data_IF_052397610183
#
_entry.id   IF_052397610183
#
_cell.length_a   1.000
_cell.length_b   1.000
_cell.length_c   1.000
_cell.angle_alpha   90.00
_cell.angle_beta   90.00
_cell.angle_gamma   90.00
#
_symmetry.space_group_name_H-M   'P 1'
#
loop_
_entity.id
_entity.type
_entity.pdbx_description
1 polymer ?
#
# COMPACT_ATOMS: atom_id res chain seq x y z
N UNK A 1 -16.92 7.14 8.73
CA UNK A 1 -15.89 5.96 8.02
C UNK A 1 -15.53 6.04 6.75
N UNK A 2 -14.54 5.87 6.55
CA UNK A 2 -13.73 5.80 5.15
C UNK A 2 -13.75 4.42 4.45
N UNK A 3 -14.47 4.05 4.15
CA UNK A 3 -14.64 2.25 3.44
C UNK A 3 -13.51 2.55 2.53
N UNK A 4 -13.50 3.37 1.72
CA UNK A 4 -12.12 3.17 0.86
C UNK A 4 -10.98 2.71 1.34
N UNK A 5 -10.45 3.85 2.42
CA UNK A 5 -9.18 3.59 3.44
C UNK A 5 -9.03 1.98 3.72
N UNK A 6 -10.47 1.41 4.60
CA UNK A 6 -10.11 0.09 4.83
C UNK A 6 -10.12 -0.65 3.55
N UNK A 7 -10.27 -0.73 2.46
CA UNK A 7 -10.42 -1.31 1.66
C UNK A 7 -9.07 -1.48 0.94
N UNK A 8 -8.26 0.28 1.03
CA UNK A 8 -7.13 0.00 0.50
C UNK A 8 -6.22 -0.71 1.20
N UNK A 9 -6.42 -0.73 2.79
CA UNK A 9 -5.50 -1.17 3.93
C UNK A 9 -5.47 -2.71 3.57
N UNK A 10 -6.93 -3.29 3.29
CA UNK A 10 -7.10 -4.44 3.96
C UNK A 10 -6.09 -5.12 2.33
N UNK A 11 -6.51 -4.51 0.95
CA UNK A 11 -5.80 -5.23 -0.30
C UNK A 11 -3.90 -4.95 -0.32
N UNK A 12 -3.81 -3.32 0.21
CA UNK A 12 -1.97 -3.38 0.03
C UNK A 12 -1.28 -4.48 1.16
N UNK A 13 -2.28 -5.07 2.46
CA UNK A 13 -1.74 -6.05 3.54
C UNK A 13 -1.69 -7.29 2.96
N UNK A 14 -2.97 -7.29 2.27
CA UNK A 14 -3.39 -8.97 1.22
C UNK A 14 -2.16 -9.15 0.32
N UNK A 15 -1.78 -7.92 -0.66
CA UNK A 15 -0.01 -7.85 -0.83
C UNK A 15 1.24 -8.08 -0.68
N UNK A 16 1.21 -8.30 0.76
CA UNK A 16 1.78 -8.54 1.70
C UNK A 16 2.63 -7.44 2.20
N UNK A 17 2.01 -6.43 2.02
CA UNK A 17 2.58 -5.30 2.90
C UNK A 17 2.90 -5.27 4.17
N UNK A 18 3.93 -5.44 4.83
CA UNK A 18 4.13 -5.10 6.48
C UNK A 18 3.17 -4.00 6.97
N UNK A 19 2.32 -4.57 8.22
CA UNK A 19 2.03 -3.45 9.31
C UNK A 19 2.78 -2.20 9.60
N UNK A 20 3.94 -2.58 9.38
CA UNK A 20 4.80 -1.38 10.17
C UNK A 20 4.58 -0.23 8.84
N UNK A 21 4.28 -0.79 7.85
CA UNK A 21 4.79 0.17 6.75
C UNK A 21 3.23 0.83 6.47
N UNK A 22 2.47 0.35 6.83
CA UNK A 22 1.79 0.98 6.51
C UNK A 22 1.07 1.89 7.54
N UNK A 23 1.21 1.09 8.65
CA UNK A 23 1.30 2.46 9.77
C UNK A 23 1.98 3.59 9.46
N UNK A 24 3.21 3.38 8.86
CA UNK A 24 4.07 4.64 8.56
C UNK A 24 3.33 5.72 7.67
N UNK A 25 2.50 4.76 6.55
CA UNK A 25 1.60 5.74 5.14
C UNK A 25 0.78 6.14 5.62
N UNK A 26 -0.22 5.54 5.79
CA UNK A 26 -1.64 6.08 6.80
C UNK A 26 -1.08 6.91 8.47
N UNK A 27 -0.19 6.80 8.81
CA UNK A 27 0.10 7.97 10.19
C UNK A 27 0.70 9.34 9.38
N UNK A 28 1.15 9.13 8.41
CA UNK A 28 1.60 10.46 7.54
C UNK A 28 0.44 10.80 6.82
N UNK A 29 -0.21 12.02 6.78
CA UNK A 29 -1.10 12.93 6.33
C UNK A 29 -0.75 13.10 4.83
N UNK A 30 0.53 13.28 4.57
CA UNK A 30 0.86 13.70 3.51
C UNK A 30 1.18 12.27 2.16
N UNK A 31 1.77 11.23 3.06
CA UNK A 31 2.20 10.26 2.55
C UNK A 31 0.55 9.17 2.04
N UNK A 32 -0.55 9.06 2.92
CA UNK A 32 -2.08 8.91 2.75
C UNK A 32 -2.16 9.55 1.97
N UNK A 33 -2.09 10.45 1.85
CA UNK A 33 -2.67 11.62 0.76
C UNK A 33 -2.39 11.37 -0.69
N UNK A 34 -1.27 10.93 -0.76
CA UNK A 34 -0.24 10.22 -1.95
C UNK A 34 -0.85 8.98 -2.15
N UNK A 35 -0.99 8.28 -1.36
CA UNK A 35 -1.31 6.83 -1.62
C UNK A 35 -2.94 6.71 -2.24
N UNK A 36 -4.06 7.56 -1.75
CA UNK A 36 -5.49 7.70 -1.80
C UNK A 36 -5.12 8.61 -3.55
N UNK A 37 -4.66 9.21 -3.92
CA UNK A 37 -4.33 10.13 -5.21
C UNK A 37 -3.42 9.31 -5.88
N UNK A 38 -2.82 8.10 -5.93
CA UNK A 38 -2.11 7.04 -6.76
C UNK A 38 -3.35 5.81 -7.01
N UNK A 39 -3.48 5.44 -5.88
CA UNK A 39 -5.21 4.64 -6.01
C UNK A 39 -6.32 4.72 -6.85
N UNK A 40 -6.76 6.33 -7.24
CA UNK A 40 -7.70 6.95 -7.89
C UNK A 40 -7.29 6.79 -9.15
N UNK A 41 -6.17 7.80 -9.63
CA UNK A 41 -5.59 7.68 -10.50
C UNK A 41 -5.33 5.96 -11.49
N UNK A 42 -4.94 5.15 -10.73
CA UNK A 42 -5.02 4.12 -11.33
C UNK A 42 -6.52 3.24 -11.08
N UNK A 43 -7.20 3.33 -10.30
CA UNK A 43 -8.70 3.14 -10.94
C UNK A 43 -9.08 4.53 -12.05
N UNK A 44 -9.11 5.62 -11.67
CA UNK A 44 -9.31 6.07 -13.24
C UNK A 44 -8.63 5.68 -14.60
N UNK A 45 -7.61 4.70 -14.69
CA UNK A 45 -6.96 4.60 -15.60
C UNK A 45 -7.69 3.11 -16.12
N UNK A 46 -8.84 2.38 -15.22
CA UNK A 46 -9.12 1.20 -15.53
C UNK A 46 -8.64 -0.01 -14.71
N UNK A 47 -7.79 0.18 -13.72
CA UNK A 47 -6.90 -0.79 -13.10
C UNK A 47 -8.22 -1.16 -12.08
N UNK A 48 -8.18 -2.81 -12.18
CA UNK A 48 -8.91 -3.29 -11.08
C UNK A 48 -8.08 -2.97 -9.45
N UNK A 49 -9.11 -2.65 -8.49
CA UNK A 49 -8.29 -2.26 -7.38
C UNK A 49 -7.38 -3.55 -6.72
N UNK A 50 -7.40 -4.88 -7.28
CA UNK A 50 -6.37 -6.14 -6.79
C UNK A 50 -5.19 -5.11 -7.41
N UNK A 51 -5.27 -4.54 -8.88
CA UNK A 51 -4.01 -4.65 -9.93
C UNK A 51 -3.44 -2.73 -9.29
N UNK A 52 -4.30 -2.04 -8.87
CA UNK A 52 -3.62 -1.14 -8.29
C UNK A 52 -3.02 -1.20 -6.74
N UNK A 53 -3.63 -2.19 -5.98
CA UNK A 53 -2.67 -2.60 -5.13
C UNK A 53 -1.62 -3.14 -4.90
N UNK A 54 -1.62 -3.76 -6.44
CA UNK A 54 0.10 -4.54 -6.73
C UNK A 54 0.73 -3.40 -7.37
N UNK A 55 0.34 -2.40 -7.77
CA UNK A 55 0.96 -1.25 -8.56
C UNK A 55 2.08 -0.91 -7.34
N UNK A 56 1.11 -0.51 -6.38
CA UNK A 56 1.35 0.44 -5.33
C UNK A 56 2.44 -0.33 -3.93
N UNK A 57 2.06 -1.83 -4.13
CA UNK A 57 2.97 -2.36 -3.23
C UNK A 57 3.98 -2.97 -3.84
N UNK A 58 4.20 -2.83 -5.01
CA UNK A 58 5.78 -2.73 -6.07
C UNK A 58 6.41 -1.33 -5.82
N UNK A 59 5.63 -0.08 -5.97
CA UNK A 59 6.43 0.93 -5.46
C UNK A 59 6.66 1.14 -4.73
N UNK A 60 6.19 0.81 -3.31
CA UNK A 60 6.19 0.60 -2.19
C UNK A 60 7.83 0.07 -1.59
N UNK A 61 7.94 -1.20 -2.09
CA UNK A 61 9.20 -2.04 -2.16
C UNK A 61 10.10 -1.44 -2.87
N UNK A 62 10.39 -0.68 -4.07
CA UNK A 62 11.39 -0.20 -4.85
C UNK A 62 11.51 0.93 -4.33
N UNK A 63 10.73 1.92 -3.01
CA UNK A 63 10.92 3.30 -2.26
C UNK A 63 12.04 3.01 -1.29
N UNK A 64 11.83 1.83 -0.46
CA UNK A 64 12.16 1.07 0.84
C UNK A 64 12.61 -0.62 0.98
N UNK A 65 13.70 -0.52 -0.56
CA UNK A 65 14.87 -1.66 -0.29
C UNK A 65 14.85 -2.10 1.43
N UNK A 66 15.12 -1.41 2.42
CA UNK A 66 15.25 -1.57 3.83
C UNK A 66 14.15 -2.34 4.55
N UNK A 67 13.01 -2.79 3.93
CA UNK A 67 12.11 -3.29 4.11
C UNK A 67 11.88 -4.89 3.71
N UNK A 68 12.77 -5.07 3.22
CA UNK A 68 12.79 -6.78 2.27
C UNK A 68 13.86 -7.47 3.54
N UNK A 69 13.98 -6.97 3.95
CA UNK A 69 14.87 -7.69 5.73
C UNK A 69 13.77 -7.91 6.07
N UNK A 70 12.75 -6.94 6.32
CA UNK A 70 11.59 -6.75 7.47
C UNK A 70 10.46 -7.77 7.06
N UNK A 71 10.00 -7.88 5.70
CA UNK A 71 9.16 -9.59 5.78
C UNK A 71 10.19 -10.48 5.63
N UNK A 72 11.21 -10.76 5.55
CA UNK A 72 12.04 -12.05 5.60
C UNK A 72 11.48 -12.71 6.51
N UNK A 73 12.00 -11.73 7.93
CA UNK A 73 11.72 -12.10 9.57
C UNK A 73 9.74 -12.18 9.51
N UNK A 74 9.36 -11.81 9.29
CA UNK A 74 8.12 -12.40 9.04
C UNK A 74 7.26 -13.78 8.36
N UNK A 75 7.75 -14.34 7.52
CA UNK A 75 7.41 -15.00 7.15
C UNK A 75 8.02 -16.36 7.29
N UNK A 76 8.61 -16.35 8.74
CA UNK A 76 9.47 -17.51 9.46
C UNK A 76 8.71 -18.08 10.31
#
# INVERSE_FOLDING_TARGET
MDIELLNIYQRLRDFHVPAPVLDAIFSDPESQSILVEAWRSLEGDGFSGDEAAREIAEMIYQEFPELESLIDDLKK
#
